data_IF_379697752585
#
_entry.id   IF_379697752585
#
_cell.length_a   1.000
_cell.length_b   1.000
_cell.length_c   1.000
_cell.angle_alpha   90.00
_cell.angle_beta   90.00
_cell.angle_gamma   90.00
#
_symmetry.space_group_name_H-M   'P 1'
#
loop_
_entity.id
_entity.type
_entity.pdbx_description
1 polymer ?
#
# COMPACT_ATOMS: atom_id res chain seq x y z
N UNK A 1 -34.45 3.27 -23.94
CA UNK A 1 -33.23 3.46 -23.21
C UNK A 1 -33.01 3.93 -21.61
N UNK A 2 -32.59 2.93 -21.10
CA UNK A 2 -32.46 2.29 -19.66
C UNK A 2 -31.53 3.75 -19.01
N UNK A 3 -32.25 4.73 -18.24
CA UNK A 3 -31.85 5.55 -17.89
C UNK A 3 -31.16 5.11 -16.45
N UNK A 4 -30.14 4.31 -16.41
CA UNK A 4 -29.28 3.76 -14.88
C UNK A 4 -29.57 5.62 -14.07
N UNK A 5 -30.74 5.57 -13.55
CA UNK A 5 -30.44 6.42 -11.97
C UNK A 5 -29.69 5.01 -11.54
N UNK A 6 -28.03 6.44 -10.78
CA UNK A 6 -27.05 5.56 -10.04
C UNK A 6 -28.17 5.70 -9.02
N UNK A 7 -28.04 4.90 -7.69
CA UNK A 7 -28.96 4.88 -6.18
C UNK A 7 -27.61 6.12 -5.90
N UNK A 8 -28.34 7.20 -5.56
CA UNK A 8 -27.78 8.62 -5.03
C UNK A 8 -27.22 7.92 -3.39
N UNK A 9 -25.70 7.58 -3.77
CA UNK A 9 -25.10 6.51 -2.47
C UNK A 9 -24.78 7.74 -1.37
N UNK A 10 -24.65 7.28 -0.13
CA UNK A 10 -24.20 8.31 1.10
C UNK A 10 -22.76 8.34 0.62
N UNK A 11 -22.43 9.85 0.26
CA UNK A 11 -21.33 10.23 0.01
C UNK A 11 -20.46 10.33 2.01
N UNK A 12 -19.19 10.26 1.51
CA UNK A 12 -18.58 10.62 2.88
C UNK A 12 -18.53 11.83 3.41
N UNK A 13 -18.34 12.32 4.60
CA UNK A 13 -17.96 13.62 4.94
C UNK A 13 -16.39 14.05 4.74
N UNK A 14 -15.93 15.30 5.19
CA UNK A 14 -14.65 15.00 4.86
C UNK A 14 -13.90 14.83 5.91
N UNK A 15 -14.37 14.56 6.62
CA UNK A 15 -13.92 14.23 8.28
C UNK A 15 -13.29 12.84 8.11
N UNK A 16 -14.57 12.07 7.54
CA UNK A 16 -14.44 10.51 7.21
C UNK A 16 -13.57 10.17 6.01
N UNK A 17 -13.34 11.18 4.90
CA UNK A 17 -12.10 10.51 4.02
C UNK A 17 -10.93 11.29 3.97
N UNK A 18 -10.50 12.36 5.30
CA UNK A 18 -9.59 12.36 5.62
C UNK A 18 -9.04 11.28 6.67
N UNK A 19 -9.83 10.62 7.34
CA UNK A 19 -9.45 9.39 8.30
C UNK A 19 -9.17 8.29 7.63
N UNK A 20 -9.73 8.21 6.61
CA UNK A 20 -9.57 6.90 5.23
C UNK A 20 -8.07 7.48 4.67
N UNK A 21 -8.02 8.64 4.07
CA UNK A 21 -6.44 8.63 3.86
C UNK A 21 -5.53 8.63 4.93
N UNK A 22 -5.70 9.54 6.04
CA UNK A 22 -4.51 9.23 6.93
C UNK A 22 -4.33 7.34 7.06
N UNK A 23 -4.92 6.51 7.00
CA UNK A 23 -4.97 4.91 7.27
C UNK A 23 -4.16 4.81 6.03
N UNK A 24 -4.76 4.99 4.38
CA UNK A 24 -3.50 4.71 3.84
C UNK A 24 -2.43 5.19 3.44
N UNK A 25 -2.36 6.24 4.02
CA UNK A 25 -0.64 6.55 4.11
C UNK A 25 -0.12 6.23 5.18
N UNK A 26 -0.59 5.88 6.23
CA UNK A 26 0.21 5.00 7.57
C UNK A 26 0.25 3.43 7.01
N UNK A 27 -0.21 2.88 5.75
CA UNK A 27 -0.38 1.50 5.12
C UNK A 27 0.58 1.80 4.51
N UNK A 28 1.12 2.85 3.78
CA UNK A 28 1.78 3.19 2.65
C UNK A 28 3.81 3.29 3.44
N UNK A 29 3.40 3.97 4.34
CA UNK A 29 4.49 4.38 4.92
C UNK A 29 5.22 2.66 6.08
N UNK A 30 4.10 1.97 6.10
CA UNK A 30 4.57 0.90 6.81
C UNK A 30 4.83 -0.31 5.75
N UNK A 31 4.24 -0.31 4.41
CA UNK A 31 5.26 -1.07 3.84
C UNK A 31 6.49 -0.34 2.94
N UNK A 32 6.50 0.80 2.72
CA UNK A 32 7.59 1.22 2.10
C UNK A 32 8.84 1.14 3.05
N UNK A 33 8.76 1.29 4.32
CA UNK A 33 9.48 0.91 5.80
C UNK A 33 9.91 -0.67 5.45
N UNK A 34 9.40 -1.57 5.15
CA UNK A 34 9.55 -3.14 4.99
C UNK A 34 9.96 -3.44 3.82
N UNK A 35 9.98 -2.99 2.57
CA UNK A 35 10.49 -2.71 1.34
C UNK A 35 11.71 -2.60 2.20
N UNK A 36 12.06 -1.15 2.27
CA UNK A 36 13.83 -0.31 2.41
C UNK A 36 14.41 -1.43 3.40
N UNK A 37 13.59 -2.08 4.82
CA UNK A 37 14.48 -3.54 5.29
C UNK A 37 14.79 -4.46 4.60
N UNK A 38 14.12 -4.69 3.90
CA UNK A 38 14.56 -6.01 3.03
C UNK A 38 15.81 -5.22 1.82
N UNK A 39 15.45 -4.76 1.29
CA UNK A 39 16.41 -4.08 0.20
C UNK A 39 17.61 -3.49 1.10
N UNK A 40 17.56 -3.23 2.03
CA UNK A 40 18.95 -3.51 2.78
C UNK A 40 19.82 -4.21 3.06
N UNK A 41 19.04 -4.76 3.62
CA UNK A 41 19.71 -6.44 4.14
C UNK A 41 19.71 -6.81 2.85
N UNK A 42 19.18 -6.94 1.67
CA UNK A 42 19.66 -7.51 0.36
C UNK A 42 21.25 -7.19 0.31
N UNK A 43 21.71 -5.46 -0.21
CA UNK A 43 22.57 -4.73 -0.44
C UNK A 43 23.89 -5.10 0.41
N UNK A 44 23.60 -5.27 2.15
CA UNK A 44 24.80 -5.96 2.88
C UNK A 44 25.22 -7.52 2.68
N UNK A 45 24.18 -8.21 2.63
CA UNK A 45 24.42 -9.36 2.93
C UNK A 45 24.39 -9.97 1.62
N UNK A 46 24.15 -9.29 0.45
CA UNK A 46 24.24 -10.13 -0.98
C UNK A 46 22.82 -11.02 -1.13
N UNK A 47 22.65 -11.32 -2.53
CA UNK A 47 21.60 -11.87 -2.74
C UNK A 47 21.77 -13.40 -1.96
N UNK A 48 21.05 -14.28 -1.62
CA UNK A 48 21.12 -15.36 -0.97
C UNK A 48 21.35 -16.14 -2.34
N UNK A 49 20.40 -16.15 -3.35
CA UNK A 49 19.83 -16.73 -4.62
C UNK A 49 21.37 -17.31 -5.41
N UNK A 50 22.21 -16.32 -4.84
CA UNK A 50 23.76 -16.58 -5.51
C UNK A 50 24.49 -17.50 -4.72
N UNK A 51 24.29 -17.75 -3.81
CA UNK A 51 24.66 -19.13 -3.07
C UNK A 51 24.20 -20.30 -3.18
N UNK A 52 24.07 -20.88 -3.83
CA UNK A 52 23.56 -22.40 -4.38
C UNK A 52 24.72 -23.14 -4.82
N UNK A 53 24.62 -24.38 -3.66
CA UNK A 53 25.32 -25.87 -4.52
C UNK A 53 24.79 -26.30 -5.35
N UNK A 54 25.51 -27.06 -6.73
CA UNK A 54 25.67 -27.59 -7.45
C UNK A 54 24.71 -29.17 -7.35
#
# INVERSE_FOLDING_TARGET
>A
MDEKREPEGIVLTEAQLRSRRQRSIAIALALGILVVLFFAVTLVKGPAVLVRPL
#
